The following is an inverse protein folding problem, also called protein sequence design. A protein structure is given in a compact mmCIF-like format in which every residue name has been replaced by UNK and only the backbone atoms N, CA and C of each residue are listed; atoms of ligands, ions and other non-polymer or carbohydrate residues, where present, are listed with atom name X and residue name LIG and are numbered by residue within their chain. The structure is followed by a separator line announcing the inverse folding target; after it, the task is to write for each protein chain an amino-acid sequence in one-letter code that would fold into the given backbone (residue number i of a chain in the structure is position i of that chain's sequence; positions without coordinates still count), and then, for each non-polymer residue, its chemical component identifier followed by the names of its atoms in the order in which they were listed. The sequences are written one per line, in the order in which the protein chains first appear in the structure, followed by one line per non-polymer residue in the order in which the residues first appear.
data_IF_998133884361
#
_entry.id   IF_998133884361
#
_cell.length_a   1.000
_cell.length_b   1.000
_cell.length_c   1.000
_cell.angle_alpha   90.00
_cell.angle_beta   90.00
_cell.angle_gamma   90.00
#
_symmetry.space_group_name_H-M   'P 1'
#
loop_
_entity.id
_entity.type
_entity.pdbx_description
1 polymer ?
#
# COMPACT_ATOMS: atom_id res chain seq x y z
N UNK A 1 15.48 -13.54 -1.91
CA UNK A 1 16.30 -12.88 -3.40
C UNK A 1 14.62 -12.81 -4.06
N UNK A 2 13.71 -13.61 -3.77
CA UNK A 2 12.22 -13.81 -4.27
C UNK A 2 11.54 -12.64 -4.28
N UNK A 3 11.46 -11.75 -2.68
CA UNK A 3 10.37 -10.80 -2.35
C UNK A 3 10.69 -9.20 -3.14
N UNK A 4 12.56 -9.40 -3.28
CA UNK A 4 12.71 -8.24 -3.57
C UNK A 4 12.60 -8.06 -5.47
N UNK A 5 12.66 -9.32 -6.03
CA UNK A 5 12.68 -9.54 -7.58
C UNK A 5 11.05 -9.21 -7.88
N UNK A 6 10.05 -10.28 -6.86
CA UNK A 6 8.84 -9.69 -7.23
C UNK A 6 8.49 -8.18 -7.01
N UNK A 7 8.99 -7.18 -6.21
CA UNK A 7 9.11 -5.89 -6.27
C UNK A 7 9.54 -5.22 -7.19
N UNK A 8 10.63 -5.69 -7.69
CA UNK A 8 11.15 -4.93 -8.83
C UNK A 8 10.10 -5.24 -10.15
N UNK A 9 9.14 -5.99 -10.48
CA UNK A 9 8.79 -6.52 -11.66
C UNK A 9 7.30 -5.31 -11.58
N UNK A 10 7.14 -5.46 -10.11
CA UNK A 10 5.71 -4.49 -9.81
C UNK A 10 6.15 -3.29 -10.30
N UNK A 11 7.16 -2.67 -9.88
CA UNK A 11 7.53 -0.91 -10.15
C UNK A 11 8.32 -1.01 -11.62
N UNK A 12 8.83 -2.17 -12.39
CA UNK A 12 8.81 -2.36 -13.32
C UNK A 12 7.98 -1.58 -14.28
N UNK A 13 6.72 -2.04 -13.66
CA UNK A 13 5.70 -2.08 -14.57
C UNK A 13 4.79 -0.71 -14.40
N UNK A 14 4.65 -0.07 -13.20
CA UNK A 14 4.44 0.64 -12.90
C UNK A 14 4.99 2.17 -13.46
N UNK A 15 6.28 1.50 -14.18
CA UNK A 15 7.35 2.56 -14.42
C UNK A 15 6.57 2.86 -16.13
N UNK A 16 6.62 1.57 -16.56
CA UNK A 16 6.40 1.15 -18.02
C UNK A 16 4.62 2.32 -18.61
N UNK A 17 3.86 2.08 -17.31
CA UNK A 17 2.39 2.45 -17.58
C UNK A 17 2.54 3.90 -17.51
N UNK A 18 3.42 4.86 -16.44
CA UNK A 18 3.87 5.66 -16.25
C UNK A 18 4.56 6.51 -18.25
N UNK A 19 5.11 6.13 -18.91
CA UNK A 19 5.45 6.37 -19.52
C UNK A 19 5.09 5.93 -21.34
N UNK A 20 3.77 4.75 -20.88
CA UNK A 20 2.97 4.73 -21.93
C UNK A 20 3.38 3.59 -22.88
N UNK A 21 4.05 2.24 -21.81
CA UNK A 21 4.90 1.41 -22.68
C UNK A 21 3.87 -0.14 -22.13
N UNK A 22 4.14 -0.43 -23.11
CA UNK A 22 3.82 -2.29 -22.47
C UNK A 22 4.11 -3.11 -21.55
N UNK A 23 3.64 -4.35 -21.15
CA UNK A 23 4.79 -5.09 -20.08
C UNK A 23 5.52 -5.99 -20.73
N UNK A 24 6.21 -5.49 -22.32
CA UNK A 24 7.16 -6.40 -22.66
C UNK A 24 8.20 -4.97 -22.19
N UNK A 25 7.91 -3.90 -22.69
CA UNK A 25 9.22 -2.82 -22.49
C UNK A 25 8.90 -2.32 -20.90
N UNK A 26 8.16 -2.74 -19.89
CA UNK A 26 8.64 -2.63 -18.92
C UNK A 26 9.78 -3.55 -18.47
N UNK A 27 9.66 -5.07 -18.61
CA UNK A 27 10.73 -5.99 -18.32
C UNK A 27 11.85 -5.47 -18.79
N UNK A 28 12.32 -5.12 -19.82
CA UNK A 28 13.72 -4.73 -20.68
C UNK A 28 14.18 -3.61 -19.79
N UNK A 29 13.52 -3.03 -18.63
CA UNK A 29 14.00 -2.01 -17.85
C UNK A 29 14.89 -2.85 -16.84
N UNK A 30 16.39 -2.08 -16.56
CA UNK A 30 17.35 -2.16 -15.91
C UNK A 30 16.85 -2.56 -14.48
N UNK A 31 17.34 -3.67 -14.10
CA UNK A 31 16.84 -4.27 -12.73
C UNK A 31 17.41 -2.69 -11.64
N UNK A 32 18.93 -2.45 -11.51
CA UNK A 32 19.62 -1.95 -10.89
C UNK A 32 18.54 -0.37 -10.85
N UNK A 33 18.00 0.13 -11.14
CA UNK A 33 17.30 0.99 -11.17
C UNK A 33 15.85 1.35 -10.32
N UNK A 34 15.48 -0.62 -9.80
CA UNK A 34 14.38 -0.56 -9.10
C UNK A 34 14.91 -1.07 -7.81
N UNK A 35 16.29 -1.61 -7.71
CA UNK A 35 16.00 -2.70 -6.27
C UNK A 35 16.33 -2.16 -5.22
N UNK A 36 17.15 -0.83 -4.75
CA UNK A 36 17.21 0.06 -3.81
C UNK A 36 15.60 0.29 -3.05
N UNK A 37 14.71 0.67 -4.04
CA UNK A 37 13.27 0.93 -3.86
C UNK A 37 12.90 -0.44 -3.41
N UNK A 38 12.72 -1.53 -4.02
CA UNK A 38 12.52 -2.62 -3.77
C UNK A 38 12.93 -3.39 -2.57
N UNK A 39 14.13 -3.38 -2.49
CA UNK A 39 14.59 -3.91 -1.14
C UNK A 39 14.19 -3.04 0.20
N UNK A 40 13.82 -1.54 -0.08
CA UNK A 40 13.44 -0.75 1.37
C UNK A 40 11.74 -1.12 1.07
N UNK A 41 10.95 -1.24 0.05
CA UNK A 41 9.53 -1.47 0.09
C UNK A 41 8.89 -2.91 0.99
N UNK A 42 9.97 -3.87 0.67
CA UNK A 42 10.10 -5.57 1.08
C UNK A 42 10.28 -5.23 2.52
N UNK A 43 11.58 -4.31 3.46
CA UNK A 43 11.82 -4.05 4.34
C UNK A 43 10.99 -3.42 5.30
N UNK A 44 10.49 -2.45 4.20
CA UNK A 44 8.95 -1.53 5.90
C UNK A 44 7.88 -2.67 5.66
N UNK A 45 7.60 -3.26 4.40
CA UNK A 45 6.10 -4.21 4.86
C UNK A 45 6.53 -5.10 5.70
N UNK A 46 7.45 -6.30 5.64
CA UNK A 46 7.97 -6.94 6.62
C UNK A 46 7.81 -6.54 7.91
N UNK A 47 8.57 -5.56 8.18
CA UNK A 47 8.31 -4.66 9.21
C UNK A 47 6.73 -4.03 10.15
N UNK A 48 6.33 -3.72 9.51
CA UNK A 48 5.01 -3.31 9.26
C UNK A 48 4.28 -4.57 9.82
N UNK A 49 4.43 -5.38 8.92
CA UNK A 49 3.93 -7.23 8.90
C UNK A 49 4.06 -7.22 11.08
N UNK A 50 4.87 -7.26 11.02
CA UNK A 50 5.64 -7.86 12.33
C UNK A 50 4.85 -7.07 13.60
N UNK A 51 5.21 -5.79 13.24
CA UNK A 51 4.23 -4.57 13.94
C UNK A 51 2.95 -5.30 14.43
N UNK A 52 2.11 -5.63 13.68
CA UNK A 52 0.33 -5.87 12.81
C UNK A 52 0.90 -7.02 14.06
N UNK A 53 1.48 -7.97 13.48
CA UNK A 53 1.60 -9.78 14.24
C UNK A 53 1.74 -9.39 15.80
N UNK A 54 2.39 -8.95 15.93
CA UNK A 54 3.16 -8.50 17.62
C UNK A 54 1.95 -7.78 18.64
N UNK A 55 1.24 -6.69 18.11
CA UNK A 55 0.21 -6.35 18.87
C UNK A 55 -1.07 -6.25 18.70
N UNK A 56 -1.09 -7.75 17.68
CA UNK A 56 -2.54 -8.20 17.19
C UNK A 56 -3.58 -7.34 16.47
N UNK A 57 -2.97 -6.37 15.84
CA UNK A 57 -3.93 -5.41 15.13
C UNK A 57 -4.47 -5.82 14.10
N UNK A 58 -5.82 -5.29 14.19
CA UNK A 58 -7.24 -5.49 13.34
C UNK A 58 -7.58 -4.28 12.09
N UNK A 59 -8.08 -4.33 11.12
CA UNK A 59 -8.31 -2.95 10.43
C UNK A 59 -9.17 -2.48 11.27
N UNK A 60 -9.27 -1.26 11.59
CA UNK A 60 -10.24 -0.78 12.12
C UNK A 60 -11.28 -0.21 11.46
N UNK A 61 -12.55 -0.58 10.88
CA UNK A 61 -13.80 -0.51 10.40
C UNK A 61 -13.90 0.85 9.53
N UNK A 62 -14.06 1.62 11.00
CA UNK A 62 -14.27 3.03 10.55
C UNK A 62 -13.67 3.92 10.09
N UNK A 63 -11.91 3.30 9.95
CA UNK A 63 -10.92 3.92 9.59
C UNK A 63 -11.04 3.82 8.24
N UNK A 64 -11.35 2.19 7.70
CA UNK A 64 -11.47 1.55 6.48
C UNK A 64 -12.22 2.07 5.85
N UNK A 65 -13.72 2.59 6.19
CA UNK A 65 -14.91 3.27 5.60
C UNK A 65 -14.48 5.02 5.74
N UNK A 66 -13.36 5.38 6.26
CA UNK A 66 -13.35 6.60 6.16
C UNK A 66 -12.07 7.12 5.36
N UNK A 67 -11.47 5.83 4.54
CA UNK A 67 -10.47 5.93 3.05
C UNK A 67 -11.06 6.15 2.85
N UNK A 68 -12.23 5.06 2.23
CA UNK A 68 -12.94 4.89 1.04
C UNK A 68 -13.64 6.16 0.51
N UNK A 69 -14.39 6.88 1.90
CA UNK A 69 -14.84 7.88 1.64
C UNK A 69 -13.83 8.89 1.21
N UNK A 70 -13.11 9.53 1.82
CA UNK A 70 -11.62 10.32 1.42
C UNK A 70 -11.68 10.13 -0.31
N UNK A 71 -11.21 8.73 -0.76
CA UNK A 71 -10.75 8.47 -1.90
C UNK A 71 -11.99 8.85 -2.93
N UNK A 72 -13.52 8.51 -2.67
CA UNK A 72 -14.65 8.63 -3.19
C UNK A 72 -14.66 10.52 -3.35
N UNK A 73 -14.02 11.60 -2.84
CA UNK A 73 -14.39 12.32 -2.15
C UNK A 73 -13.72 13.30 -3.84
N UNK A 74 -12.59 12.39 -4.42
CA UNK A 74 -12.31 13.42 -5.81
C UNK A 74 -13.10 13.27 -6.70
N UNK A 75 -14.29 12.20 -6.62
CA UNK A 75 -15.46 11.86 -7.95
C UNK A 75 -16.55 12.73 -7.63
N UNK A 76 -16.97 12.70 -9.31
CA UNK A 76 -18.46 13.61 -9.01
C UNK A 76 -19.71 12.55 -8.21
N UNK A 77 -20.08 11.28 -8.40
CA UNK A 77 -20.80 10.35 -7.45
C UNK A 77 -20.05 9.46 -6.37
N UNK A 78 -19.38 10.15 -5.14
CA UNK A 78 -19.00 9.18 -4.08
C UNK A 78 -19.85 8.18 -3.72
N UNK A 79 -20.89 8.43 -3.82
CA UNK A 79 -21.94 7.25 -3.31
C UNK A 79 -21.61 6.08 -4.24
N UNK A 80 -21.55 5.96 -5.28
CA UNK A 80 -21.12 4.93 -6.32
C UNK A 80 -20.03 4.24 -5.68
N UNK A 81 -19.41 4.90 -6.09
CA UNK A 81 -17.64 4.94 -5.21
C UNK A 81 -17.58 4.11 -4.05
N UNK A 82 -18.38 4.50 -3.34
CA UNK A 82 -18.40 3.51 -1.97
C UNK A 82 -19.25 2.10 -2.02
N UNK A 83 -20.22 2.34 -2.60
CA UNK A 83 -21.20 1.33 -3.47
C UNK A 83 -19.88 0.11 -3.68
N UNK A 84 -19.54 0.59 -4.70
CA UNK A 84 -18.52 0.00 -5.83
C UNK A 84 -17.52 -1.01 -4.99
N UNK A 85 -16.94 -0.16 -4.09
CA UNK A 85 -15.51 -0.95 -2.77
C UNK A 85 -16.60 -1.47 -2.11
N UNK A 86 -17.96 -1.72 -1.58
CA UNK A 86 -18.75 -2.24 -0.77
C UNK A 86 -19.15 -3.66 -1.11
N UNK A 87 -19.02 -3.48 -2.31
CA UNK A 87 -19.63 -5.14 -3.07
C UNK A 87 -17.92 -5.54 -3.69
N UNK A 88 -16.94 -4.85 -3.98
CA UNK A 88 -16.14 -6.02 -4.31
C UNK A 88 -14.78 -6.27 -3.05
N UNK A 89 -15.12 -7.55 -2.51
CA UNK A 89 -14.32 -8.33 -2.12
C UNK A 89 -13.17 -7.56 -2.06
N UNK A 90 -12.09 -7.80 -2.73
CA UNK A 90 -10.74 -7.85 -2.97
C UNK A 90 -10.10 -6.31 -2.75
N UNK A 91 -11.20 -5.23 -3.36
CA UNK A 91 -11.09 -3.88 -3.21
C UNK A 91 -11.16 -3.52 -1.62
N UNK A 92 -12.06 -4.15 -0.64
CA UNK A 92 -12.02 -3.44 0.63
C UNK A 92 -10.88 -4.55 1.41
N UNK A 93 -10.73 -5.65 0.90
CA UNK A 93 -9.81 -6.18 1.81
C UNK A 93 -8.14 -5.62 1.30
N UNK A 94 -8.19 -4.95 0.46
CA UNK A 94 -6.91 -4.26 0.09
C UNK A 94 -7.06 -2.67 0.82
N UNK A 95 -8.34 -2.13 1.23
CA UNK A 95 -7.96 -1.40 2.09
C UNK A 95 -8.41 -1.30 3.16
N UNK A 96 -8.61 -2.49 4.06
CA UNK A 96 -7.75 -3.10 5.15
C UNK A 96 -6.78 -3.02 5.38
N UNK A 97 -5.96 -3.36 4.22
CA UNK A 97 -5.00 -3.29 4.41
C UNK A 97 -3.88 -2.64 4.74
N UNK A 98 -4.39 -1.32 3.62
CA UNK A 98 -4.01 0.00 4.23
C UNK A 98 -4.14 0.58 5.69
N UNK A 99 -5.42 0.74 5.81
CA UNK A 99 -5.71 0.90 6.92
C UNK A 99 -5.17 0.11 8.35
N UNK A 100 -4.87 -1.04 7.95
CA UNK A 100 -3.84 -2.06 9.07
C UNK A 100 -2.71 -1.26 9.07
N UNK A 101 -1.58 -0.77 7.89
CA UNK A 101 -0.54 -0.15 8.04
C UNK A 101 -0.72 1.00 8.31
N UNK A 102 -1.68 2.01 8.53
CA UNK A 102 -1.56 3.71 9.00
C UNK A 102 -1.41 3.02 10.82
N UNK A 103 -2.63 2.06 11.13
CA UNK A 103 -2.47 1.88 12.61
C UNK A 103 -0.87 1.32 12.82
N UNK A 104 -0.65 0.48 11.94
CA UNK A 104 0.53 -0.07 12.59
C UNK A 104 1.75 1.25 12.78
N UNK A 105 2.09 2.13 11.70
CA UNK A 105 2.65 3.35 12.01
C UNK A 105 2.31 3.79 13.75
N UNK A 106 0.95 4.74 13.57
CA UNK A 106 0.54 4.74 14.90
C UNK A 106 1.02 4.07 16.09
N UNK A 107 1.11 2.53 15.81
CA UNK A 107 1.62 1.53 17.27
C UNK A 107 3.16 2.10 17.01
N UNK A 108 3.75 2.32 16.56
CA UNK A 108 5.55 2.48 16.28
C UNK A 108 5.32 3.89 16.96
N UNK A 109 4.75 5.36 16.57
CA UNK A 109 4.99 6.26 17.04
C UNK A 109 4.58 6.45 18.37
N UNK A 110 3.55 5.37 19.03
CA UNK A 110 3.07 5.74 20.15
C UNK A 110 4.25 4.98 21.35
N UNK A 111 5.09 4.53 20.74
CA UNK A 111 6.05 3.98 21.39
C UNK A 111 7.50 4.90 21.12
N UNK A 112 7.84 5.53 20.07
CA UNK A 112 8.59 6.16 19.92
C UNK A 112 8.89 7.37 20.34
N UNK A 113 9.74 7.93 20.65
CA UNK A 113 10.41 9.25 21.14
C UNK A 113 10.52 10.48 19.89
N UNK A 114 9.00 10.68 20.18
CA UNK A 114 8.83 12.16 18.77
C UNK A 114 9.37 13.43 19.54
N UNK A 115 9.49 14.19 18.90
CA UNK A 115 9.85 15.15 19.06
C UNK A 115 9.25 16.50 18.08
N UNK A 116 8.33 17.32 18.47
CA UNK A 116 7.97 18.59 17.74
C UNK A 116 9.15 19.22 16.98
N UNK A 117 8.91 20.03 15.94
CA UNK A 117 10.15 20.98 15.79
C UNK A 117 9.48 22.16 14.94
#
# INVERSE_FOLDING_TARGET
AALIDGEIDVLRRQAAQRFGGNQQQAMELPRELFEEQAKRRVVVGLLLGEVIRTHELKADEERVKGLIEEMASAYEDPSEVVEFYGKNKELMDNMRNVALEEQAVEAVLAKAKVTEK
#
